data_IF_366925575071
#
_entry.id   IF_366925575071
#
_cell.length_a   1.000
_cell.length_b   1.000
_cell.length_c   1.000
_cell.angle_alpha   90.00
_cell.angle_beta   90.00
_cell.angle_gamma   90.00
#
_symmetry.space_group_name_H-M   'P 1'
#
loop_
_entity.id
_entity.type
_entity.pdbx_description
1 polymer ?
#
# COMPACT_ATOMS: atom_id res chain seq x y z
N UNK A 1 -9.37 -112.86 -106.76
CA UNK A 1 -7.98 -112.12 -104.94
C UNK A 1 -8.16 -110.90 -105.49
N UNK A 2 -9.13 -110.01 -106.86
CA UNK A 2 -9.23 -108.74 -107.14
C UNK A 2 -9.82 -108.10 -107.13
N UNK A 3 -11.05 -108.43 -105.91
CA UNK A 3 -12.01 -107.35 -104.93
C UNK A 3 -11.83 -106.99 -103.42
N UNK A 4 -10.66 -108.23 -103.02
CA UNK A 4 -10.93 -107.42 -101.47
C UNK A 4 -9.43 -106.51 -101.38
N UNK A 5 -8.57 -106.18 -102.79
CA UNK A 5 -7.52 -104.76 -102.76
C UNK A 5 -8.52 -103.22 -102.86
N UNK A 6 -9.48 -103.80 -103.98
CA UNK A 6 -10.54 -102.14 -103.82
C UNK A 6 -11.05 -101.73 -102.62
N UNK A 7 -11.75 -102.63 -102.09
CA UNK A 7 -12.46 -102.50 -100.37
C UNK A 7 -11.36 -101.59 -99.49
N UNK A 8 -9.91 -102.37 -99.62
CA UNK A 8 -8.96 -101.53 -98.85
C UNK A 8 -8.26 -100.22 -99.41
N UNK A 9 -8.37 -99.95 -100.37
CA UNK A 9 -7.73 -98.52 -100.59
C UNK A 9 -9.34 -97.26 -100.60
N UNK A 10 -10.44 -98.05 -100.49
CA UNK A 10 -11.13 -96.90 -100.71
C UNK A 10 -11.40 -96.84 -99.06
N UNK A 11 -11.11 -97.18 -98.68
CA UNK A 11 -10.86 -97.29 -96.42
C UNK A 11 -10.13 -96.28 -96.36
N UNK A 12 -8.69 -96.11 -96.89
CA UNK A 12 -7.69 -95.39 -96.85
C UNK A 12 -7.99 -93.54 -97.11
N UNK A 13 -8.38 -93.62 -98.40
CA UNK A 13 -8.87 -92.17 -98.78
C UNK A 13 -9.62 -91.49 -97.96
N UNK A 14 -10.69 -92.35 -97.54
CA UNK A 14 -11.53 -91.73 -96.65
C UNK A 14 -11.11 -91.43 -94.92
N UNK A 15 -9.87 -92.68 -94.63
CA UNK A 15 -9.49 -91.90 -93.27
C UNK A 15 -9.06 -90.83 -93.41
N UNK A 16 -8.14 -90.69 -94.19
CA UNK A 16 -7.17 -89.56 -94.61
C UNK A 16 -8.43 -88.06 -94.75
N UNK A 17 -9.06 -87.90 -95.27
CA UNK A 17 -10.47 -86.29 -95.43
C UNK A 17 -11.16 -86.69 -94.03
N UNK A 18 -11.50 -87.59 -93.57
CA UNK A 18 -11.48 -87.71 -92.12
C UNK A 18 -10.66 -87.09 -91.21
N UNK A 19 -9.78 -87.63 -91.40
CA UNK A 19 -8.35 -87.09 -90.22
C UNK A 19 -8.24 -85.73 -90.39
N UNK A 20 -7.60 -84.96 -91.91
CA UNK A 20 -7.36 -83.48 -92.03
C UNK A 20 -9.15 -82.71 -91.86
N UNK A 21 -9.90 -83.36 -91.94
CA UNK A 21 -11.66 -82.79 -91.06
C UNK A 21 -11.46 -82.47 -89.67
N UNK A 22 -11.02 -83.62 -88.99
CA UNK A 22 -10.90 -83.40 -87.56
C UNK A 22 -10.28 -82.46 -87.25
N UNK A 23 -8.47 -82.51 -88.07
CA UNK A 23 -7.68 -81.43 -87.93
C UNK A 23 -8.11 -79.91 -86.98
N UNK A 24 -8.86 -79.97 -88.65
CA UNK A 24 -9.28 -78.12 -88.73
C UNK A 24 -10.90 -78.06 -87.62
N UNK A 25 -10.94 -78.95 -87.18
CA UNK A 25 -12.50 -78.65 -86.32
C UNK A 25 -11.76 -78.58 -84.48
N UNK A 26 -10.49 -79.08 -84.93
CA UNK A 26 -9.95 -79.09 -83.67
C UNK A 26 -8.84 -78.03 -83.29
N UNK A 27 -8.26 -77.27 -84.61
CA UNK A 27 -7.80 -76.14 -84.94
C UNK A 27 -8.58 -75.01 -84.46
N UNK A 28 -10.23 -75.11 -85.04
CA UNK A 28 -10.78 -73.82 -85.04
C UNK A 28 -11.63 -73.89 -83.79
N UNK A 29 -11.78 -75.39 -82.71
CA UNK A 29 -12.67 -75.07 -81.44
C UNK A 29 -11.53 -74.86 -80.45
N UNK A 30 -9.78 -75.35 -80.80
CA UNK A 30 -8.87 -74.66 -79.82
C UNK A 30 -8.81 -72.68 -79.89
N UNK A 31 -9.12 -72.58 -81.12
CA UNK A 31 -9.08 -71.01 -81.62
C UNK A 31 -9.99 -70.27 -80.95
N UNK A 32 -11.42 -71.05 -81.13
CA UNK A 32 -12.35 -70.29 -80.76
C UNK A 32 -12.62 -70.28 -79.04
N UNK A 33 -12.23 -70.92 -78.68
CA UNK A 33 -12.06 -71.28 -77.12
C UNK A 33 -11.00 -70.48 -76.52
N UNK A 34 -9.75 -69.94 -77.11
CA UNK A 34 -8.89 -69.43 -76.94
C UNK A 34 -9.23 -67.91 -76.83
N UNK A 35 -10.25 -67.62 -78.51
CA UNK A 35 -10.17 -66.08 -78.09
C UNK A 35 -11.92 -65.59 -77.15
N UNK A 36 -12.57 -66.77 -77.03
CA UNK A 36 -13.59 -66.54 -75.95
C UNK A 36 -12.86 -66.18 -74.54
N UNK A 37 -11.63 -67.42 -74.04
CA UNK A 37 -11.18 -67.30 -73.27
C UNK A 37 -10.32 -65.53 -73.26
N UNK A 38 -9.80 -65.08 -73.74
CA UNK A 38 -9.34 -64.26 -73.91
C UNK A 38 -9.99 -62.70 -73.80
N UNK A 39 -11.25 -62.65 -74.45
CA UNK A 39 -12.36 -61.80 -74.21
C UNK A 39 -12.93 -61.90 -72.84
N UNK A 40 -13.21 -63.15 -72.29
CA UNK A 40 -13.36 -63.18 -70.85
C UNK A 40 -12.75 -62.65 -69.90
N UNK A 41 -11.15 -63.33 -69.99
CA UNK A 41 -10.39 -62.52 -69.30
C UNK A 41 -10.30 -60.78 -69.24
N UNK A 42 -10.06 -60.39 -70.24
CA UNK A 42 -9.98 -58.93 -70.81
C UNK A 42 -11.38 -58.48 -70.14
N UNK A 43 -12.21 -59.04 -69.96
CA UNK A 43 -13.67 -58.17 -68.98
C UNK A 43 -13.35 -58.37 -67.83
N UNK A 44 -13.02 -59.34 -67.29
CA UNK A 44 -13.09 -59.74 -66.20
C UNK A 44 -11.98 -58.55 -65.26
N UNK A 45 -10.60 -58.47 -66.33
CA UNK A 45 -9.46 -57.91 -65.54
C UNK A 45 -9.78 -55.97 -65.49
N UNK A 46 -10.47 -55.93 -66.85
CA UNK A 46 -10.78 -54.48 -66.67
C UNK A 46 -11.65 -54.23 -65.52
N UNK A 47 -12.76 -55.21 -65.56
CA UNK A 47 -13.83 -54.85 -64.33
C UNK A 47 -13.15 -54.38 -62.97
N UNK A 48 -11.99 -55.71 -62.17
CA UNK A 48 -11.17 -55.77 -61.25
C UNK A 48 -10.47 -54.47 -61.19
N UNK A 49 -10.06 -54.38 -62.12
CA UNK A 49 -9.02 -53.00 -62.61
C UNK A 49 -9.81 -51.92 -61.96
N UNK A 50 -11.08 -51.99 -62.77
CA UNK A 50 -11.74 -50.27 -62.34
C UNK A 50 -12.25 -50.43 -61.00
N UNK A 51 -12.40 -51.63 -60.59
CA UNK A 51 -12.91 -51.96 -58.57
C UNK A 51 -11.77 -51.27 -57.86
N UNK A 52 -10.99 -51.64 -58.25
CA UNK A 52 -9.61 -51.46 -57.24
C UNK A 52 -9.08 -49.50 -57.48
N UNK A 53 -9.09 -49.06 -58.73
CA UNK A 53 -9.36 -48.00 -58.92
C UNK A 53 -10.42 -47.25 -57.91
N UNK A 54 -11.68 -47.42 -58.46
CA UNK A 54 -12.81 -46.76 -56.86
C UNK A 54 -12.18 -46.98 -55.82
N UNK A 55 -12.36 -47.98 -55.20
CA UNK A 55 -11.68 -48.47 -53.91
C UNK A 55 -10.87 -47.93 -53.43
N UNK A 56 -9.44 -47.27 -54.28
CA UNK A 56 -8.40 -46.34 -53.53
C UNK A 56 -8.94 -45.14 -53.73
N UNK A 57 -9.94 -44.89 -54.77
CA UNK A 57 -10.34 -43.19 -54.91
C UNK A 57 -11.39 -42.68 -53.47
N UNK A 58 -12.28 -44.01 -53.45
CA UNK A 58 -12.88 -44.49 -51.86
C UNK A 58 -11.84 -44.21 -50.18
N UNK A 59 -10.66 -44.35 -50.58
CA UNK A 59 -10.04 -44.42 -49.44
C UNK A 59 -9.38 -43.60 -49.63
N UNK A 60 -8.99 -42.48 -50.55
CA UNK A 60 -8.62 -40.95 -50.49
C UNK A 60 -9.92 -40.01 -50.08
N UNK A 61 -10.49 -40.76 -49.65
CA UNK A 61 -12.31 -39.97 -48.95
C UNK A 61 -12.76 -39.44 -50.08
N UNK A 62 -12.37 -39.33 -51.38
CA UNK A 62 -13.92 -39.37 -52.84
C UNK A 62 -14.87 -40.21 -52.75
N UNK A 63 -16.22 -40.07 -52.33
CA UNK A 63 -17.54 -40.38 -51.95
C UNK A 63 -18.32 -40.18 -53.90
N UNK A 64 -17.77 -39.32 -54.60
CA UNK A 64 -18.57 -39.40 -55.70
C UNK A 64 -18.28 -40.54 -56.98
N UNK A 65 -17.41 -41.89 -56.49
CA UNK A 65 -17.27 -42.69 -57.72
C UNK A 65 -18.37 -43.51 -57.98
N UNK A 66 -18.49 -43.67 -59.62
CA UNK A 66 -19.52 -45.07 -60.11
C UNK A 66 -18.55 -45.93 -59.96
N UNK A 67 -19.59 -46.98 -59.20
CA UNK A 67 -18.73 -48.17 -59.12
C UNK A 67 -19.01 -49.06 -60.48
N UNK A 68 -17.90 -49.73 -61.19
CA UNK A 68 -18.62 -50.10 -62.33
C UNK A 68 -19.05 -51.46 -61.96
N UNK A 69 -20.11 -51.73 -62.49
CA UNK A 69 -20.73 -53.32 -62.62
C UNK A 69 -21.86 -53.30 -61.47
N UNK A 70 -22.32 -52.43 -61.13
CA UNK A 70 -23.40 -52.07 -60.30
C UNK A 70 -24.77 -52.62 -61.12
N UNK A 71 -25.39 -53.50 -60.29
CA UNK A 71 -26.96 -54.25 -60.84
C UNK A 71 -26.54 -55.61 -61.63
N UNK A 72 -24.89 -56.15 -61.80
CA UNK A 72 -24.67 -57.19 -62.17
C UNK A 72 -25.39 -58.91 -61.39
N UNK A 73 -25.46 -59.67 -61.62
CA UNK A 73 -25.88 -60.79 -61.71
C UNK A 73 -25.01 -61.88 -61.20
N UNK A 74 -23.75 -61.85 -60.67
CA UNK A 74 -22.73 -62.66 -60.88
C UNK A 74 -21.89 -62.11 -59.79
N UNK A 75 -21.01 -62.69 -59.58
CA UNK A 75 -19.79 -62.53 -58.01
C UNK A 75 -19.38 -61.10 -57.93
N UNK A 76 -19.05 -60.70 -58.88
CA UNK A 76 -18.35 -59.57 -59.05
C UNK A 76 -19.60 -58.29 -58.82
N UNK A 77 -20.74 -58.68 -59.42
CA UNK A 77 -21.41 -58.15 -58.88
C UNK A 77 -22.06 -57.72 -57.10
N UNK A 78 -22.15 -58.77 -56.49
CA UNK A 78 -21.79 -59.14 -55.21
C UNK A 78 -20.99 -57.89 -54.29
N UNK A 79 -19.98 -58.17 -55.00
CA UNK A 79 -18.48 -57.66 -54.20
C UNK A 79 -18.92 -56.31 -54.73
N UNK A 80 -19.34 -55.51 -55.61
CA UNK A 80 -19.81 -54.28 -56.21
C UNK A 80 -20.74 -53.32 -54.95
N UNK A 81 -22.03 -54.21 -54.81
CA UNK A 81 -22.90 -53.74 -53.91
C UNK A 81 -22.32 -53.77 -52.01
N UNK A 82 -21.44 -54.61 -51.98
CA UNK A 82 -20.64 -54.95 -50.61
C UNK A 82 -19.99 -53.51 -50.85
N UNK A 83 -19.04 -53.12 -51.34
CA UNK A 83 -18.72 -51.70 -51.83
C UNK A 83 -19.19 -50.83 -51.89
N UNK A 84 -20.57 -50.86 -52.43
CA UNK A 84 -21.71 -49.58 -52.27
C UNK A 84 -22.12 -49.07 -51.05
N UNK A 85 -22.44 -50.51 -49.83
CA UNK A 85 -22.53 -50.40 -48.66
C UNK A 85 -21.57 -49.68 -48.21
N UNK A 86 -20.07 -50.19 -47.97
CA UNK A 86 -19.25 -49.38 -47.97
C UNK A 86 -18.95 -48.22 -47.92
N UNK A 87 -18.98 -47.41 -49.32
CA UNK A 87 -19.00 -46.51 -49.67
C UNK A 87 -20.19 -45.46 -49.09
N UNK A 88 -21.43 -46.32 -48.65
CA UNK A 88 -22.11 -45.43 -48.24
C UNK A 88 -21.95 -45.07 -46.89
N UNK A 89 -21.81 -46.20 -45.60
CA UNK A 89 -21.57 -46.15 -44.77
C UNK A 89 -20.53 -44.65 -44.11
N UNK A 90 -19.35 -45.20 -45.19
CA UNK A 90 -17.75 -44.05 -44.84
C UNK A 90 -18.45 -42.27 -44.95
N UNK A 91 -19.02 -42.73 -46.35
CA UNK A 91 -19.84 -41.20 -46.55
C UNK A 91 -20.67 -40.29 -45.68
N UNK A 92 -21.60 -41.39 -44.75
CA UNK A 92 -22.51 -41.24 -43.92
C UNK A 92 -21.68 -41.21 -42.38
N UNK A 93 -20.43 -41.87 -41.76
CA UNK A 93 -19.76 -41.45 -40.82
C UNK A 93 -18.63 -40.19 -40.98
N UNK A 94 -18.29 -39.70 -42.41
CA UNK A 94 -17.91 -38.80 -42.64
C UNK A 94 -18.40 -37.21 -42.75
N UNK A 95 -19.62 -37.32 -42.83
CA UNK A 95 -21.02 -36.59 -42.79
C UNK A 95 -21.01 -35.76 -41.06
N UNK A 96 -21.30 -37.33 -40.37
CA UNK A 96 -21.48 -37.16 -39.13
C UNK A 96 -20.56 -36.96 -38.34
N UNK A 97 -19.26 -37.22 -38.80
CA UNK A 97 -18.05 -36.40 -38.15
C UNK A 97 -17.49 -34.98 -38.19
N UNK A 98 -18.07 -34.13 -39.27
CA UNK A 98 -18.30 -32.91 -39.75
C UNK A 98 -18.87 -32.14 -38.87
N UNK A 99 -20.39 -32.88 -38.90
CA UNK A 99 -21.20 -32.39 -37.55
C UNK A 99 -20.93 -32.38 -35.87
N UNK A 100 -20.19 -33.77 -35.75
CA UNK A 100 -19.36 -33.72 -34.14
C UNK A 100 -18.36 -32.94 -34.25
N UNK A 101 -17.29 -32.67 -34.86
CA UNK A 101 -16.28 -31.73 -34.66
C UNK A 101 -16.89 -30.30 -34.75
N UNK A 102 -18.25 -29.83 -35.70
CA UNK A 102 -18.27 -28.40 -35.52
C UNK A 102 -19.51 -27.53 -34.18
N UNK A 103 -20.15 -29.13 -33.52
CA UNK A 103 -20.41 -29.19 -31.97
C UNK A 103 -19.06 -28.83 -31.33
N UNK A 104 -18.20 -29.60 -31.27
CA UNK A 104 -17.22 -29.65 -30.98
C UNK A 104 -16.49 -28.23 -30.75
N UNK A 105 -15.97 -27.75 -31.51
CA UNK A 105 -15.51 -26.31 -31.97
C UNK A 105 -16.40 -25.56 -31.14
N UNK A 106 -17.73 -25.32 -31.93
CA UNK A 106 -18.86 -24.54 -31.51
C UNK A 106 -18.84 -24.61 -30.00
N UNK A 107 -19.03 -25.45 -29.04
CA UNK A 107 -19.00 -25.75 -27.15
C UNK A 107 -17.27 -25.01 -26.99
N UNK A 108 -16.69 -25.85 -27.26
CA UNK A 108 -14.95 -24.98 -27.10
C UNK A 108 -14.88 -23.33 -27.13
N UNK A 109 -15.59 -23.00 -28.25
CA UNK A 109 -15.70 -21.56 -28.32
C UNK A 109 -16.57 -20.97 -27.31
N UNK A 110 -17.65 -21.49 -27.16
CA UNK A 110 -18.68 -20.94 -26.22
C UNK A 110 -17.95 -21.33 -24.54
N UNK A 111 -17.44 -22.27 -24.33
CA UNK A 111 -16.84 -22.13 -23.37
C UNK A 111 -15.40 -21.49 -23.04
N UNK A 112 -14.83 -21.26 -24.09
CA UNK A 112 -13.89 -20.25 -23.80
C UNK A 112 -14.16 -18.59 -23.66
N UNK A 113 -15.23 -18.06 -24.64
CA UNK A 113 -16.25 -17.05 -24.27
C UNK A 113 -16.77 -17.06 -23.02
N UNK A 114 -17.30 -17.47 -22.40
CA UNK A 114 -17.30 -17.52 -20.73
C UNK A 114 -16.65 -17.76 -20.01
N UNK A 115 -15.56 -18.66 -20.19
CA UNK A 115 -14.18 -17.88 -19.66
C UNK A 115 -13.55 -16.38 -19.50
N UNK A 116 -13.58 -16.25 -20.72
CA UNK A 116 -13.11 -14.69 -20.68
C UNK A 116 -13.99 -13.56 -20.46
N UNK A 117 -15.22 -14.04 -19.84
CA UNK A 117 -16.10 -12.84 -19.42
C UNK A 117 -16.02 -12.94 -17.69
N UNK A 118 -16.22 -14.22 -17.60
CA UNK A 118 -16.35 -14.81 -15.95
C UNK A 118 -15.07 -13.59 -15.01
N UNK A 119 -13.92 -14.23 -16.41
CA UNK A 119 -12.42 -13.61 -15.95
C UNK A 119 -12.13 -11.99 -16.21
N UNK A 120 -12.74 -11.50 -16.89
CA UNK A 120 -12.83 -10.27 -16.89
C UNK A 120 -13.69 -9.33 -15.93
N UNK A 121 -14.79 -10.16 -15.54
CA UNK A 121 -15.66 -9.75 -15.12
C UNK A 121 -14.79 -9.80 -13.47
N UNK A 122 -14.21 -10.84 -12.71
CA UNK A 122 -13.68 -11.24 -11.42
C UNK A 122 -12.11 -10.37 -11.79
N UNK A 123 -11.58 -9.84 -12.70
CA UNK A 123 -10.87 -8.76 -12.60
C UNK A 123 -11.32 -7.17 -12.48
N UNK A 124 -12.15 -6.78 -13.10
CA UNK A 124 -13.00 -5.61 -12.68
C UNK A 124 -13.14 -5.59 -11.10
N UNK A 125 -14.33 -6.66 -10.79
CA UNK A 125 -14.14 -6.19 -8.76
C UNK A 125 -13.10 -6.53 -8.35
N UNK A 126 -11.86 -7.26 -9.09
CA UNK A 126 -11.16 -6.72 -7.75
C UNK A 126 -10.12 -5.95 -8.40
N UNK A 127 -9.85 -5.12 -9.44
CA UNK A 127 -9.59 -3.69 -9.53
C UNK A 127 -10.21 -2.78 -9.29
N UNK A 128 -11.45 -3.03 -8.94
CA UNK A 128 -12.62 -2.00 -8.91
C UNK A 128 -12.35 -2.05 -6.65
N UNK A 129 -12.30 -2.77 -6.59
CA UNK A 129 -12.15 -2.75 -4.52
C UNK A 129 -10.86 -2.24 -4.27
N UNK A 130 -9.68 -2.91 -5.16
CA UNK A 130 -7.93 -2.03 -5.35
C UNK A 130 -8.82 -0.60 -5.31
N UNK A 131 -9.02 0.21 -6.29
CA UNK A 131 -9.44 1.45 -6.41
C UNK A 131 -9.77 2.03 -5.72
N UNK A 132 -11.24 1.47 -4.59
CA UNK A 132 -11.59 1.94 -3.76
C UNK A 132 -10.86 1.98 -2.16
N UNK A 133 -10.30 0.96 -2.21
CA UNK A 133 -9.26 0.62 -0.96
C UNK A 133 -8.55 1.95 -1.17
N UNK A 134 -7.33 2.14 -2.08
CA UNK A 134 -6.52 3.11 -2.54
C UNK A 134 -7.11 4.42 -2.17
N UNK A 135 -8.43 5.18 -2.91
CA UNK A 135 -8.85 6.27 -2.82
C UNK A 135 -9.15 6.31 -1.36
N UNK A 136 -9.83 5.47 -0.95
CA UNK A 136 -10.25 5.68 0.93
C UNK A 136 -9.17 6.14 1.88
N UNK A 137 -7.84 5.10 1.69
CA UNK A 137 -6.50 5.67 1.96
C UNK A 137 -6.51 6.87 1.40
N UNK A 138 -6.25 7.07 0.35
CA UNK A 138 -5.42 8.66 -0.02
C UNK A 138 -6.79 9.80 0.65
N UNK A 139 -8.03 9.70 0.86
CA UNK A 139 -8.51 10.67 1.56
C UNK A 139 -8.11 10.14 3.27
N UNK A 140 -8.02 8.88 3.72
CA UNK A 140 -7.52 9.26 5.13
C UNK A 140 -6.03 9.95 5.52
N UNK A 141 -5.27 10.06 4.41
CA UNK A 141 -3.90 10.38 4.10
C UNK A 141 -4.51 12.09 4.15
N UNK A 142 -4.88 12.62 3.55
CA UNK A 142 -5.37 13.90 2.98
C UNK A 142 -5.73 14.70 4.08
N UNK A 143 -6.70 14.03 5.25
CA UNK A 143 -7.42 14.15 6.25
C UNK A 143 -6.34 14.45 7.28
N UNK A 144 -5.83 13.57 7.05
CA UNK A 144 -4.64 13.45 8.56
C UNK A 144 -3.46 14.63 8.29
N UNK A 145 -3.27 14.71 6.68
CA UNK A 145 -2.30 15.75 6.40
C UNK A 145 -3.13 16.87 6.59
N UNK A 146 -4.24 17.46 6.60
CA UNK A 146 -4.86 18.74 6.96
C UNK A 146 -4.74 18.97 8.47
N UNK A 147 -5.27 17.91 9.23
CA UNK A 147 -5.00 17.73 10.01
C UNK A 147 -3.75 18.38 11.22
N UNK A 148 -2.31 17.64 10.11
CA UNK A 148 -1.36 18.16 10.95
C UNK A 148 -0.62 19.40 10.53
N UNK A 149 -1.23 19.80 9.48
CA UNK A 149 -1.18 21.38 8.99
C UNK A 149 -1.72 22.18 9.98
N UNK A 150 -2.92 22.03 10.37
CA UNK A 150 -3.60 22.69 11.56
C UNK A 150 -2.65 22.61 12.48
N UNK A 151 -2.35 21.37 12.77
CA UNK A 151 -1.38 21.43 14.59
C UNK A 151 -0.27 21.70 14.13
N UNK A 152 0.20 22.16 13.03
CA UNK A 152 1.37 22.99 13.00
C UNK A 152 1.12 24.96 13.20
N UNK A 153 0.14 24.67 12.52
CA UNK A 153 -0.57 26.47 12.62
C UNK A 153 -0.62 27.05 13.82
N UNK A 154 -1.12 25.99 15.02
CA UNK A 154 -1.77 26.05 15.99
C UNK A 154 -0.25 26.09 17.19
N UNK A 155 0.41 25.37 16.86
CA UNK A 155 1.63 25.12 17.70
C UNK A 155 2.76 26.28 17.26
N UNK A 156 2.70 27.15 16.04
CA UNK A 156 3.37 28.27 15.93
C UNK A 156 2.58 29.66 16.44
N UNK A 157 1.16 29.34 16.49
CA UNK A 157 0.90 30.70 16.96
C UNK A 157 1.36 31.12 18.63
N UNK A 158 0.64 29.25 19.18
CA UNK A 158 1.60 29.11 20.45
C UNK A 158 2.71 29.78 20.85
N UNK A 159 3.57 29.36 20.34
CA UNK A 159 5.59 29.29 20.13
C UNK A 159 5.20 31.21 20.34
N UNK A 160 4.50 32.46 19.23
CA UNK A 160 4.39 33.11 19.18
C UNK A 160 4.43 34.19 20.53
N UNK A 161 3.24 33.60 21.36
CA UNK A 161 2.49 34.10 22.49
C UNK A 161 3.30 33.53 23.95
N UNK A 162 3.95 32.22 23.76
CA UNK A 162 5.12 32.25 25.01
C UNK A 162 6.16 32.81 24.79
N UNK A 163 6.73 32.78 23.73
CA UNK A 163 7.66 34.17 23.39
C UNK A 163 7.44 35.56 23.93
N UNK A 164 6.38 36.01 23.53
CA UNK A 164 5.82 37.29 24.16
C UNK A 164 5.63 37.37 25.87
N UNK A 165 5.14 36.31 26.28
CA UNK A 165 4.83 36.12 27.56
C UNK A 165 6.39 35.62 28.40
N UNK A 166 7.37 35.22 27.82
CA UNK A 166 8.77 35.21 28.12
C UNK A 166 9.53 36.47 28.16
N UNK A 167 9.46 37.17 26.85
CA UNK A 167 9.43 38.74 26.69
C UNK A 167 9.14 39.26 28.06
N UNK A 168 7.93 39.72 28.32
CA UNK A 168 7.29 40.11 29.39
C UNK A 168 7.69 39.49 30.55
N UNK A 169 7.67 38.48 31.09
CA UNK A 169 7.94 37.82 32.50
C UNK A 169 9.67 38.24 33.25
N UNK A 170 10.64 38.49 31.70
CA UNK A 170 11.85 38.92 31.69
C UNK A 170 11.85 40.65 32.02
N UNK A 171 11.89 40.98 31.09
CA UNK A 171 11.04 42.69 31.45
C UNK A 171 10.83 42.83 33.14
N UNK A 172 9.77 41.82 33.80
CA UNK A 172 9.55 41.98 35.26
C UNK A 172 10.31 41.50 36.02
N UNK A 173 10.94 40.32 35.73
CA UNK A 173 12.55 40.13 36.61
C UNK A 173 13.61 41.42 36.40
N UNK A 174 13.84 42.08 35.20
CA UNK A 174 14.41 43.08 35.28
C UNK A 174 14.58 44.23 36.33
N UNK A 175 13.15 44.63 36.32
CA UNK A 175 12.04 45.74 37.13
C UNK A 175 12.55 45.92 38.46
N UNK A 176 12.01 44.18 39.23
CA UNK A 176 12.14 43.64 40.05
C UNK A 176 13.71 43.97 41.00
N UNK A 177 14.82 43.57 39.75
CA UNK A 177 16.03 43.50 40.14
C UNK A 177 16.41 45.13 40.22
N UNK A 178 15.88 45.94 39.31
CA UNK A 178 16.33 47.07 39.95
C UNK A 178 15.98 47.89 41.18
N UNK A 179 14.51 47.27 41.34
CA UNK A 179 13.71 47.95 42.64
C UNK A 179 14.34 47.56 43.90
N UNK A 180 15.07 46.08 43.67
CA UNK A 180 15.89 45.50 45.27
C UNK A 180 16.82 46.50 44.93
N UNK A 181 17.83 46.82 44.04
CA UNK A 181 18.96 47.50 43.83
C UNK A 181 18.69 49.00 44.54
N UNK A 182 17.44 49.88 44.19
CA UNK A 182 17.25 50.63 44.69
C UNK A 182 17.13 50.72 46.42
N UNK A 183 16.41 49.46 46.74
CA UNK A 183 16.01 49.51 47.93
C UNK A 183 17.38 49.24 48.79
N UNK A 184 18.23 47.92 48.50
CA UNK A 184 19.54 48.25 48.94
C UNK A 184 19.83 49.64 49.40
N UNK A 185 20.41 50.52 47.82
CA UNK A 185 21.23 51.35 48.20
C UNK A 185 20.31 52.38 49.33
N UNK A 186 18.82 52.50 49.49
CA UNK A 186 18.08 53.15 50.57
C UNK A 186 18.28 52.48 52.11
N UNK A 187 18.76 51.06 52.34
CA UNK A 187 19.05 50.43 53.65
C UNK A 187 20.49 51.45 54.00
N UNK A 188 21.17 51.80 53.08
CA UNK A 188 22.58 52.23 53.40
C UNK A 188 22.56 53.41 53.66
N UNK A 189 21.54 54.33 53.32
CA UNK A 189 21.38 55.62 53.28
C UNK A 189 20.94 55.59 54.88
N UNK A 190 19.72 54.82 54.98
CA UNK A 190 19.22 54.35 55.99
C UNK A 190 20.20 54.00 57.38
N UNK A 191 21.11 53.15 57.61
CA UNK A 191 22.90 53.10 57.71
C UNK A 191 23.03 54.31 58.70
N UNK A 192 23.40 54.91 57.36
CA UNK A 192 24.33 56.01 57.97
C UNK A 192 23.44 56.93 58.39
N UNK A 193 22.45 57.10 58.35
CA UNK A 193 21.15 58.23 59.19
C UNK A 193 21.20 57.40 60.71
N UNK A 194 21.16 56.26 60.79
CA UNK A 194 21.03 55.65 62.12
C UNK A 194 22.20 56.31 62.66
N UNK A 195 23.53 56.04 62.27
CA UNK A 195 25.31 56.08 62.72
C UNK A 195 24.86 57.29 63.35
N UNK A 196 24.86 58.87 62.34
CA UNK A 196 24.39 60.18 62.55
C UNK A 196 23.87 60.69 63.85
N UNK A 197 22.72 59.62 63.99
CA UNK A 197 21.29 59.89 65.18
C UNK A 197 22.42 59.54 66.64
N UNK A 198 22.85 58.19 66.60
CA UNK A 198 23.80 58.03 67.26
C UNK A 198 24.65 58.76 68.16
N UNK A 199 25.41 59.19 66.96
CA UNK A 199 26.19 60.42 67.22
C UNK A 199 25.95 61.32 68.24
N UNK A 200 24.84 62.42 67.67
CA UNK A 200 24.15 63.15 68.22
C UNK A 200 23.55 62.91 69.57
N UNK A 201 23.11 61.66 69.43
CA UNK A 201 21.89 61.33 70.97
C UNK A 201 23.70 61.49 71.67
N UNK A 202 24.65 60.97 71.27
CA UNK A 202 26.22 60.58 72.31
C UNK A 202 26.49 62.13 72.63
N UNK A 203 26.43 63.00 71.84
CA UNK A 203 26.69 64.31 72.36
C UNK A 203 25.98 64.88 73.09
N UNK A 204 24.52 64.73 72.94
CA UNK A 204 23.32 65.57 73.89
C UNK A 204 23.63 65.03 75.50
N UNK A 205 23.81 63.46 75.32
CA UNK A 205 24.25 63.00 76.65
C UNK A 205 25.17 63.64 77.13
N UNK A 206 26.47 63.80 76.94
CA UNK A 206 27.87 64.36 77.52
C UNK A 206 27.53 66.04 77.33
N UNK A 207 26.39 66.43 76.77
CA UNK A 207 25.97 68.03 76.79
C UNK A 207 24.53 68.20 78.19
N UNK A 208 24.39 66.80 78.56
CA UNK A 208 23.72 66.80 79.73
C UNK A 208 24.55 66.77 81.18
N UNK A 209 25.15 65.65 80.75
CA UNK A 209 26.38 65.69 82.15
C UNK A 209 27.00 66.60 82.49
N UNK A 210 27.81 67.92 81.47
CA UNK A 210 28.00 68.89 81.66
C UNK A 210 27.54 69.70 82.44
N UNK A 211 26.19 69.64 81.84
CA UNK A 211 25.26 70.67 82.88
C UNK A 211 24.97 70.42 83.63
N UNK A 212 24.77 69.13 84.73
CA UNK A 212 24.55 68.62 85.58
C UNK A 212 25.97 68.97 86.08
N UNK A 213 26.79 68.77 86.28
CA UNK A 213 28.05 69.30 87.01
C UNK A 213 28.01 71.05 87.13
N UNK A 214 27.48 72.06 86.23
CA UNK A 214 27.44 73.31 86.19
C UNK A 214 26.67 73.40 87.45
N UNK A 215 25.07 73.01 86.95
CA UNK A 215 24.41 72.95 88.29
C UNK A 215 24.95 72.68 89.81
N UNK A 216 25.50 71.77 89.76
CA UNK A 216 26.00 70.98 91.08
C UNK A 216 26.65 72.30 91.84
N UNK A 217 27.83 72.44 90.68
CA UNK A 217 28.72 74.02 91.00
C UNK A 217 27.94 74.97 91.38
N UNK A 218 27.08 75.48 90.90
CA UNK A 218 26.21 76.49 91.29
C UNK A 218 25.54 76.25 92.74
N UNK A 219 24.98 75.17 92.91
CA UNK A 219 23.88 74.59 93.97
C UNK A 219 25.42 74.93 95.00
N UNK A 220 26.93 73.78 95.17
CA UNK A 220 27.82 74.38 96.41
C UNK A 220 28.23 75.60 96.17
N UNK A 221 28.10 76.67 95.33
CA UNK A 221 28.05 78.29 95.53
C UNK A 221 27.07 78.84 96.09
N UNK A 222 26.04 78.85 95.67
CA UNK A 222 24.90 79.07 96.69
C UNK A 222 24.68 78.86 98.19
N UNK A 223 25.24 77.51 98.32
CA UNK A 223 25.44 77.08 99.66
C UNK A 223 26.70 77.87 100.46
N UNK A 224 27.50 77.93 100.08
CA UNK A 224 28.64 79.18 100.56
C UNK A 224 28.19 80.38 100.48
N UNK A 225 27.47 80.78 99.52
CA UNK A 225 26.81 82.34 99.97
C UNK A 225 25.68 82.18 101.04
N UNK A 226 24.54 81.31 101.41
CA UNK A 226 24.08 80.94 102.18
C UNK A 226 24.64 81.38 103.94
N UNK A 227 26.11 80.59 103.82
CA UNK A 227 27.12 80.62 105.31
C UNK A 227 27.14 82.00 105.28
N UNK A 228 27.58 82.71 104.23
CA UNK A 228 28.05 84.02 104.14
C UNK A 228 27.16 84.81 104.71
N UNK A 229 25.47 84.45 104.90
CA UNK A 229 24.42 85.70 104.55
C UNK A 229 24.34 85.01 106.06
N UNK A 230 24.20 83.98 106.89
CA UNK A 230 24.19 83.71 107.94
C UNK A 230 25.27 84.41 108.70
N UNK A 231 26.71 84.46 108.56
CA UNK A 231 27.67 85.42 109.37
C UNK A 231 27.29 86.42 109.24
N UNK A 232 26.59 87.18 108.02
CA UNK A 232 26.39 88.78 108.36
C UNK A 232 25.28 88.93 109.17
N UNK A 233 24.28 88.27 109.32
CA UNK A 233 23.11 88.08 109.75
C UNK A 233 23.58 88.11 111.32
N UNK A 234 24.63 87.19 111.57
CA UNK A 234 25.17 87.33 113.31
C UNK A 234 25.91 88.10 113.70
N UNK A 235 26.46 88.84 112.66
CA UNK A 235 27.48 90.23 112.71
C UNK A 235 26.70 91.28 113.00
N UNK A 236 25.37 91.43 112.30
CA UNK A 236 24.31 92.46 112.32
C UNK A 236 23.77 92.62 113.64
N UNK A 237 23.30 91.15 114.23
CA UNK A 237 22.69 91.15 115.36
C UNK A 237 23.50 91.60 116.64
N UNK A 238 24.98 91.44 116.86
CA UNK A 238 26.09 91.66 117.40
C UNK A 238 26.11 92.97 117.49
N UNK A 239 25.97 93.90 115.77
CA UNK A 239 26.34 95.40 115.88
C UNK A 239 25.28 95.80 116.60
N UNK A 240 24.00 95.46 116.43
CA UNK A 240 22.57 96.13 117.05
C UNK A 240 22.83 95.89 118.41
N UNK A 241 22.96 94.48 119.30
CA UNK A 241 23.35 94.67 120.53
C UNK A 241 24.59 95.69 120.84
N UNK A 242 25.47 95.61 120.51
CA UNK A 242 26.71 97.11 120.62
C UNK A 242 26.15 97.85 120.72
N UNK A 243 25.49 98.38 119.56
CA UNK A 243 24.92 99.73 119.27
C UNK A 243 23.72 100.26 120.36
N UNK A 244 22.96 98.83 120.83
CA UNK A 244 22.11 99.00 122.32
C UNK A 244 23.16 99.59 123.36
N UNK A 245 23.91 98.44 123.87
CA UNK A 245 24.97 98.88 124.71
C UNK A 245 25.53 100.16 124.75
N UNK A 246 26.13 100.52 123.46
CA UNK A 246 26.60 102.32 123.31
C UNK A 246 25.34 103.25 123.42
N UNK A 247 23.93 103.12 123.25
CA UNK A 247 23.39 103.79 123.17
C UNK A 247 22.75 104.56 124.73
N UNK A 248 22.93 103.21 125.58
CA UNK A 248 23.03 102.86 126.88
C UNK A 248 23.70 103.60 128.21
N UNK A 249 25.18 103.46 127.28
CA UNK A 249 26.01 103.48 128.01
C UNK A 249 26.20 105.18 128.25
N UNK A 250 25.86 106.24 126.62
CA UNK A 250 25.85 107.36 126.25
C UNK A 250 24.24 108.01 126.88
N UNK A 251 23.41 107.07 127.42
CA UNK A 251 22.60 107.95 128.57
C UNK A 251 23.09 107.82 129.50
N UNK A 252 24.03 107.19 130.19
CA UNK A 252 25.37 106.73 131.82
C UNK A 252 26.13 107.76 131.46
N UNK A 253 26.59 108.03 130.87
CA UNK A 253 27.89 109.31 131.13
C UNK A 253 26.89 110.53 130.80
#
# INVERSE_FOLDING_TARGET
MAAANARSRATELRSEEIRRSLMWMIGLSTILVGVMALLFGQRIAKTVTSMTAAMRQLGEGQFDVVLPGLGRKDQLGEMTEAVEMFKRKARERAEAGLETKAEQDRAAAAQRKADIVRLAGEFECVVGKVIDTVSSASYELESSARSLTRTADQSRQLSVEVTASSEDASANVQRVAAATGEMAGTIVDIGRQVEQVANVAGEAVLKAELSDQRIAALAAAAERIGSVVELIAAIAQQTNLLALNATIEAARA
#
